data_IF_651068119289
#
_entry.id   IF_651068119289
#
_cell.length_a   1.000
_cell.length_b   1.000
_cell.length_c   1.000
_cell.angle_alpha   90.00
_cell.angle_beta   90.00
_cell.angle_gamma   90.00
#
_symmetry.space_group_name_H-M   'P 1'
#
loop_
_entity.id
_entity.type
_entity.pdbx_description
1 polymer ?
#
# COMPACT_ATOMS: atom_id res chain seq x y z
N UNK A 1 -13.31 -19.26 17.90
CA UNK A 1 -13.28 -18.35 17.02
C UNK A 1 -14.71 -18.57 15.62
N UNK A 2 -15.23 -17.89 15.04
CA UNK A 2 -16.29 -17.78 14.17
C UNK A 2 -15.61 -18.14 13.20
N UNK A 3 -16.21 -19.53 12.15
CA UNK A 3 -15.65 -19.60 11.39
C UNK A 3 -15.60 -18.84 10.13
N UNK A 4 -16.73 -17.95 9.84
CA UNK A 4 -16.30 -16.55 9.39
C UNK A 4 -15.80 -16.18 8.97
N UNK A 5 -15.10 -15.46 10.60
CA UNK A 5 -13.91 -14.42 10.89
C UNK A 5 -12.87 -15.19 10.17
N UNK A 6 -12.78 -16.37 10.28
CA UNK A 6 -10.94 -16.89 10.45
C UNK A 6 -10.87 -17.36 8.33
N UNK A 7 -12.14 -17.53 7.86
CA UNK A 7 -12.40 -17.68 6.27
C UNK A 7 -11.85 -16.33 5.89
N UNK A 8 -12.51 -15.37 6.09
CA UNK A 8 -12.41 -13.62 5.77
C UNK A 8 -11.08 -13.75 5.89
N UNK A 9 -10.26 -13.61 7.15
CA UNK A 9 -8.96 -13.50 8.00
C UNK A 9 -7.99 -14.28 7.06
N UNK A 10 -7.92 -15.42 6.43
CA UNK A 10 -7.54 -16.02 5.28
C UNK A 10 -7.48 -15.96 4.08
N UNK A 11 -8.64 -15.84 3.43
CA UNK A 11 -8.46 -14.58 2.25
C UNK A 11 -7.78 -13.15 1.93
N UNK A 12 -8.00 -12.63 3.29
CA UNK A 12 -7.49 -11.10 2.89
C UNK A 12 -6.14 -10.83 3.20
N UNK A 13 -5.92 -11.94 3.96
CA UNK A 13 -4.15 -12.26 4.06
C UNK A 13 -3.79 -12.83 2.87
N UNK A 14 -4.26 -13.54 2.09
CA UNK A 14 -4.14 -13.86 0.70
C UNK A 14 -3.71 -12.69 -0.31
N UNK A 15 -4.91 -12.24 -0.33
CA UNK A 15 -5.19 -10.95 -1.42
C UNK A 15 -3.94 -9.97 -0.99
N UNK A 16 -3.75 -9.51 0.55
CA UNK A 16 -2.97 -8.68 1.00
C UNK A 16 -1.43 -8.67 0.03
N UNK A 17 -1.37 -10.15 1.09
CA UNK A 17 0.72 -10.75 0.59
C UNK A 17 0.79 -10.73 -1.14
N UNK A 18 -0.88 -11.04 -1.83
CA UNK A 18 -0.58 -10.56 -3.45
C UNK A 18 -0.12 -8.83 -3.83
N UNK A 19 -1.07 -8.33 -3.24
CA UNK A 19 -1.19 -6.95 -3.79
C UNK A 19 0.11 -6.28 -2.98
N UNK A 20 1.39 -7.20 -1.92
CA UNK A 20 2.38 -6.51 -1.42
C UNK A 20 3.33 -6.95 -2.44
N UNK A 21 3.21 -8.47 -3.05
CA UNK A 21 4.12 -8.94 -3.99
C UNK A 21 4.42 -7.81 -5.72
N UNK A 22 3.06 -7.37 -6.00
CA UNK A 22 2.54 -7.01 -7.30
C UNK A 22 3.41 -5.50 -7.24
N UNK A 23 3.05 -4.78 -5.81
CA UNK A 23 3.46 -3.38 -5.44
C UNK A 23 5.41 -3.44 -5.86
N UNK A 24 6.03 -4.25 -4.92
CA UNK A 24 7.53 -4.58 -4.98
C UNK A 24 7.42 -4.87 -6.34
N UNK A 25 7.04 -5.27 -7.34
CA UNK A 25 7.36 -5.98 -8.64
C UNK A 25 6.94 -4.63 -9.20
N UNK A 26 6.20 -3.93 -9.42
CA UNK A 26 5.94 -2.76 -9.80
C UNK A 26 6.70 -1.37 -9.90
N UNK A 27 7.17 -1.60 -8.46
CA UNK A 27 8.37 -0.49 -7.80
C UNK A 27 9.91 -0.84 -8.94
N UNK A 28 9.91 -2.32 -9.02
CA UNK A 28 11.09 -2.72 -9.86
C UNK A 28 10.94 -2.15 -11.55
N UNK A 29 9.55 -2.70 -11.98
CA UNK A 29 9.73 -2.05 -13.66
C UNK A 29 9.43 -0.69 -13.43
N UNK A 30 9.13 0.55 -12.51
CA UNK A 30 9.13 1.47 -12.88
C UNK A 30 10.44 2.50 -12.40
N UNK A 31 11.64 1.63 -11.75
CA UNK A 31 12.39 2.26 -11.79
C UNK A 31 13.70 3.17 -12.55
N UNK A 32 13.49 2.67 -13.78
CA UNK A 32 13.96 3.23 -15.28
C UNK A 32 12.67 3.74 -15.78
N UNK A 33 11.50 4.54 -15.65
CA UNK A 33 10.80 5.41 -16.06
C UNK A 33 10.97 6.72 -15.82
N UNK A 34 10.83 7.90 -16.26
CA UNK A 34 10.56 9.39 -16.10
C UNK A 34 9.51 9.69 -14.77
N UNK A 35 8.69 9.06 -14.56
CA UNK A 35 7.86 9.03 -13.59
C UNK A 35 8.06 8.20 -12.34
N UNK A 36 9.21 7.57 -12.01
CA UNK A 36 9.68 7.01 -10.95
C UNK A 36 9.96 6.90 -9.73
N UNK A 37 9.97 8.65 -9.32
CA UNK A 37 10.02 8.90 -8.34
C UNK A 37 8.23 9.03 -7.82
N UNK A 38 7.22 9.43 -8.41
CA UNK A 38 5.79 9.37 -8.18
C UNK A 38 5.25 8.07 -8.04
N UNK A 39 6.00 6.86 -8.51
CA UNK A 39 5.54 6.05 -8.45
C UNK A 39 6.04 4.85 -7.68
N UNK A 40 7.22 5.27 -7.27
CA UNK A 40 7.96 4.48 -6.04
C UNK A 40 7.10 5.13 -4.90
N UNK A 41 6.58 6.38 -4.23
CA UNK A 41 5.49 6.85 -3.43
C UNK A 41 3.92 6.07 -3.49
N UNK A 42 3.13 5.65 -4.80
CA UNK A 42 1.94 5.60 -4.76
C UNK A 42 2.72 3.05 -4.50
N UNK A 43 3.54 3.07 -5.09
CA UNK A 43 4.16 1.50 -4.66
C UNK A 43 4.31 1.90 -2.77
N UNK A 44 5.18 2.54 -2.47
CA UNK A 44 5.24 2.35 -0.76
C UNK A 44 3.78 2.75 -0.10
N UNK A 45 3.40 3.32 -0.55
CA UNK A 45 1.74 3.51 0.29
C UNK A 45 0.91 2.49 -0.12
N UNK A 46 0.88 1.89 -1.01
CA UNK A 46 0.32 0.63 -1.29
C UNK A 46 1.14 -0.86 -0.09
N UNK A 47 2.42 -0.74 0.02
CA UNK A 47 2.85 -1.61 0.60
C UNK A 47 2.88 -1.84 2.10
N UNK A 48 2.81 -0.19 2.76
CA UNK A 48 2.64 0.40 4.13
C UNK A 48 0.84 -0.31 4.06
N UNK A 49 0.29 0.41 3.70
CA UNK A 49 -1.09 0.23 3.91
C UNK A 49 -1.34 -1.22 3.61
N UNK A 50 -1.22 -2.19 3.55
CA UNK A 50 -1.37 -3.65 2.78
C UNK A 50 -0.87 -4.10 4.17
N UNK A 51 0.37 -3.89 4.72
CA UNK A 51 0.92 -4.17 6.19
C UNK A 51 -0.40 -3.69 7.43
N UNK A 52 -0.61 -2.85 7.39
CA UNK A 52 -1.71 -1.99 8.06
C UNK A 52 -3.19 -3.00 8.29
N UNK A 53 -3.64 -3.28 6.78
CA UNK A 53 -4.57 -4.45 6.56
C UNK A 53 -4.14 -6.03 7.31
N UNK A 54 -2.81 -6.26 7.05
CA UNK A 54 -3.04 -7.62 7.71
C UNK A 54 -2.55 -7.19 9.44
N UNK A 55 -2.20 -6.43 9.91
CA UNK A 55 -2.26 -6.15 11.31
C UNK A 55 -3.73 -5.97 11.95
N UNK A 56 -4.68 -5.46 10.99
CA UNK A 56 -5.87 -5.61 11.64
C UNK A 56 -6.51 -6.85 11.55
N UNK A 57 -6.29 -7.46 10.25
CA UNK A 57 -6.55 -9.21 10.05
C UNK A 57 -6.11 -10.23 11.04
N UNK A 58 -4.77 -9.92 11.81
CA UNK A 58 -3.92 -10.44 12.76
C UNK A 58 -4.66 -10.21 14.05
N UNK A 59 -5.08 -8.81 14.16
CA UNK A 59 -5.70 -8.47 15.82
C UNK A 59 -7.24 -9.18 15.37
N UNK A 60 -7.97 -9.47 14.69
CA UNK A 60 -9.01 -9.78 14.54
C UNK A 60 -9.54 -11.47 14.78
N UNK A 61 -7.95 -12.16 14.21
CA UNK A 61 -7.99 -13.07 15.00
C UNK A 61 -7.01 -13.52 16.57
N UNK A 62 -6.15 -12.59 16.76
CA UNK A 62 -5.97 -12.42 17.35
C UNK A 62 -5.79 -11.34 18.42
N UNK A 63 -6.64 -11.05 19.60
CA UNK A 63 -6.95 -9.14 19.73
C UNK A 63 -5.56 -9.11 20.74
N UNK A 64 -4.42 -8.61 20.46
CA UNK A 64 -3.02 -8.71 21.08
C UNK A 64 -3.63 -6.68 21.58
N UNK A 65 -4.15 -5.83 20.84
CA UNK A 65 -4.36 -4.53 21.14
C UNK A 65 -3.37 -3.75 20.20
N UNK A 66 -3.16 -4.26 18.64
CA UNK A 66 -2.66 -3.88 17.88
C UNK A 66 -3.22 -3.16 16.91
N UNK A 67 -4.81 -2.29 17.10
CA UNK A 67 -5.13 -1.97 16.21
C UNK A 67 -4.90 -0.32 16.07
N UNK A 68 -4.53 0.22 16.99
CA UNK A 68 -3.13 1.62 16.65
C UNK A 68 -2.02 1.57 15.88
N UNK A 69 -1.37 0.39 15.94
CA UNK A 69 -0.31 0.15 15.07
C UNK A 69 -1.59 0.00 13.41
N UNK A 70 -2.17 -1.03 13.58
CA UNK A 70 -2.47 -0.72 11.79
C UNK A 70 -3.15 0.34 11.41
N UNK A 71 -3.98 1.40 11.99
CA UNK A 71 -4.29 2.66 11.74
C UNK A 71 -3.07 3.39 11.58
N UNK A 72 -1.67 3.34 12.12
CA UNK A 72 -1.24 4.68 12.20
C UNK A 72 0.00 3.99 10.67
N UNK A 73 -0.20 2.29 10.68
CA UNK A 73 0.39 2.20 9.31
C UNK A 73 -0.88 2.89 8.11
N UNK A 74 -1.99 2.44 7.73
CA UNK A 74 -2.78 3.39 7.37
C UNK A 74 -2.93 5.14 6.58
N UNK A 75 -2.28 5.19 8.18
CA UNK A 75 -2.44 6.92 7.83
C UNK A 75 -0.90 7.01 7.34
N UNK A 76 0.00 6.37 7.28
CA UNK A 76 1.38 6.80 6.71
C UNK A 76 1.34 6.01 5.18
N UNK A 77 0.47 5.12 5.17
CA UNK A 77 0.22 4.59 3.84
C UNK A 77 -0.63 6.00 2.86
N UNK A 78 -1.99 6.15 3.34
CA UNK A 78 -2.46 7.64 2.55
C UNK A 78 -1.72 8.66 2.39
N UNK A 79 -0.99 8.97 3.69
CA UNK A 79 0.30 10.27 2.96
C UNK A 79 1.29 9.97 2.29
N UNK A 80 1.78 8.37 1.93
CA UNK A 80 2.22 8.43 0.64
C UNK A 80 1.59 8.15 -0.64
N UNK A 81 0.72 8.13 -0.49
CA UNK A 81 -0.85 8.19 -1.31
C UNK A 81 -0.49 9.60 -1.83
N UNK A 82 -1.53 10.27 -1.35
CA UNK A 82 -1.15 11.54 -1.53
C UNK A 82 0.13 11.91 -2.14
N UNK A 83 1.51 12.08 -1.37
CA UNK A 83 2.26 12.38 -2.10
C UNK A 83 2.76 11.93 -3.70
N UNK A 84 2.43 10.75 -3.44
CA UNK A 84 2.80 10.14 -5.20
C UNK A 84 1.54 10.23 -5.84
N UNK A 85 0.55 10.76 -5.86
CA UNK A 85 -0.66 11.69 -6.55
C UNK A 85 -0.19 12.69 -7.23
N UNK A 86 0.21 13.87 -5.87
CA UNK A 86 0.57 14.91 -6.32
C UNK A 86 1.95 15.19 -7.05
N UNK A 87 2.41 14.36 -7.14
CA UNK A 87 3.90 14.02 -7.59
C UNK A 87 3.99 13.51 -8.83
N UNK A 88 2.60 12.58 -9.22
CA UNK A 88 2.41 11.88 -10.83
C UNK A 88 1.53 13.61 -11.26
N UNK A 89 0.50 14.27 -10.64
CA UNK A 89 -0.27 15.34 -11.64
C UNK A 89 0.84 16.20 -11.98
N UNK A 90 1.52 16.42 -10.81
CA UNK A 90 2.97 17.92 -11.68
C UNK A 90 3.62 17.45 -12.43
N UNK A 91 4.20 15.92 -12.39
CA UNK A 91 4.55 15.48 -13.80
C UNK A 91 3.73 15.88 -14.88
N UNK A 92 2.66 14.72 -15.20
CA UNK A 92 2.03 15.03 -16.00
C UNK A 92 1.43 16.60 -16.62
N UNK A 93 1.13 17.72 -15.86
CA UNK A 93 0.62 18.71 -16.24
C UNK A 93 1.88 19.77 -16.22
N UNK A 94 3.28 19.57 -16.01
CA UNK A 94 4.30 20.46 -17.04
C UNK A 94 4.35 20.18 -18.10
N UNK A 95 4.83 21.59 -18.82
CA UNK A 95 4.61 21.57 -20.35
C UNK A 95 6.07 20.93 -21.24
N UNK A 96 7.34 20.63 -20.26
CA UNK A 96 8.71 20.61 -20.28
C UNK A 96 8.85 19.04 -20.67
N UNK A 97 7.71 18.10 -21.23
CA UNK A 97 7.84 16.49 -20.60
C UNK A 97 8.34 15.52 -21.95
N UNK A 98 7.99 16.83 -23.30
CA UNK A 98 8.76 15.46 -24.83
C UNK A 98 9.62 16.69 -24.86
N UNK A 99 10.35 17.89 -24.76
CA UNK A 99 11.14 18.49 -25.13
C UNK A 99 12.70 18.73 -25.10
#
# INVERSE_FOLDING_TARGET
MDPTILVVSIIGMTLTMGLIYYSLRTLFLFKRNVAARAWVYICLSAIISSMGVVVFLTESLAPMGLLPVGGVLEAVGASFLLLGLRKNFLFWSSKDHFA
#
